data_IF_263010520844
#
_entry.id   IF_263010520844
#
_cell.length_a   1.000
_cell.length_b   1.000
_cell.length_c   1.000
_cell.angle_alpha   90.00
_cell.angle_beta   90.00
_cell.angle_gamma   90.00
#
_symmetry.space_group_name_H-M   'P 1'
#
loop_
_entity.id
_entity.type
_entity.pdbx_description
1 polymer ?
#
# COMPACT_ATOMS: atom_id res chain seq x y z
N UNK A 1 -18.77 6.22 -23.89
CA UNK A 1 -18.04 5.03 -23.98
C UNK A 1 -18.70 4.29 -22.80
N UNK A 2 -19.41 3.23 -22.70
CA UNK A 2 -19.97 2.55 -21.61
C UNK A 2 -19.08 2.37 -20.76
N UNK A 3 -18.51 2.23 -19.60
CA UNK A 3 -17.43 1.35 -18.88
C UNK A 3 -17.94 -0.23 -18.75
N UNK A 4 -17.26 -0.66 -19.62
CA UNK A 4 -17.99 -2.12 -19.89
C UNK A 4 -17.03 -3.01 -18.97
N UNK A 5 -17.27 -3.17 -17.59
CA UNK A 5 -16.77 -3.73 -16.97
C UNK A 5 -17.29 -5.40 -16.98
N UNK A 6 -16.04 -6.29 -16.63
CA UNK A 6 -15.60 -7.59 -16.99
C UNK A 6 -17.07 -8.29 -16.05
N UNK A 7 -18.02 -9.21 -16.58
CA UNK A 7 -18.78 -9.76 -15.81
C UNK A 7 -18.01 -10.84 -14.50
N UNK A 8 -18.27 -10.55 -13.36
CA UNK A 8 -17.58 -11.72 -12.44
C UNK A 8 -18.50 -12.70 -11.72
N UNK A 9 -17.93 -13.85 -12.62
CA UNK A 9 -19.06 -14.84 -11.39
C UNK A 9 -18.98 -14.65 -10.01
N UNK A 10 -20.40 -15.06 -9.75
CA UNK A 10 -20.65 -15.07 -8.11
C UNK A 10 -19.72 -15.75 -6.92
N UNK A 11 -19.32 -16.88 -8.01
CA UNK A 11 -18.52 -18.27 -7.37
C UNK A 11 -17.62 -17.66 -6.51
N UNK A 12 -16.46 -17.06 -7.52
CA UNK A 12 -15.00 -16.24 -7.84
C UNK A 12 -15.39 -15.13 -6.88
N UNK A 13 -16.48 -14.21 -7.07
CA UNK A 13 -16.16 -12.87 -5.81
C UNK A 13 -16.17 -13.34 -4.47
N UNK A 14 -17.39 -14.25 -4.10
CA UNK A 14 -17.55 -15.11 -3.01
C UNK A 14 -16.25 -15.98 -2.27
N UNK A 15 -15.46 -16.38 -3.75
CA UNK A 15 -13.86 -16.98 -2.63
C UNK A 15 -13.01 -16.04 -2.29
N UNK A 16 -12.85 -14.95 -3.43
CA UNK A 16 -11.72 -13.72 -3.52
C UNK A 16 -12.33 -13.15 -2.46
N UNK A 17 -13.38 -13.10 -1.63
CA UNK A 17 -14.02 -11.74 -0.47
C UNK A 17 -13.55 -12.70 0.38
N UNK A 18 -13.72 -14.19 0.71
CA UNK A 18 -13.53 -14.90 1.93
C UNK A 18 -11.80 -14.95 1.90
N UNK A 19 -11.22 -14.99 0.71
CA UNK A 19 -9.66 -14.76 0.96
C UNK A 19 -9.01 -13.93 1.69
N UNK A 20 -9.86 -12.50 0.75
CA UNK A 20 -9.22 -11.28 1.26
C UNK A 20 -9.34 -11.07 2.80
N UNK A 21 -10.78 -11.39 3.57
CA UNK A 21 -11.18 -11.15 4.88
C UNK A 21 -10.10 -12.15 5.20
N UNK A 22 -9.55 -13.30 5.02
CA UNK A 22 -8.61 -13.94 5.89
C UNK A 22 -7.17 -13.63 5.88
N UNK A 23 -7.01 -12.97 5.04
CA UNK A 23 -5.61 -12.28 4.77
C UNK A 23 -5.73 -10.69 4.45
N UNK A 24 -7.00 -9.98 5.35
CA UNK A 24 -6.53 -8.47 5.19
C UNK A 24 -5.45 -7.83 6.07
N UNK A 25 -4.53 -8.77 6.60
CA UNK A 25 -2.94 -7.96 6.85
C UNK A 25 -1.77 -7.92 5.78
N UNK A 26 -2.38 -8.64 4.56
CA UNK A 26 -1.28 -8.37 3.80
C UNK A 26 -2.11 -8.15 2.28
N UNK A 27 -3.27 -8.71 2.32
CA UNK A 27 -3.70 -8.97 1.04
C UNK A 27 -4.92 -7.45 0.74
N UNK A 28 -4.92 -7.04 -0.31
CA UNK A 28 -6.23 -6.27 -1.01
C UNK A 28 -6.36 -5.95 -2.31
N UNK A 29 -8.29 -6.28 -2.23
CA UNK A 29 -8.17 -5.94 -4.00
C UNK A 29 -7.98 -4.45 -4.57
N UNK A 30 -7.83 -4.82 -5.87
CA UNK A 30 -7.68 -3.33 -6.52
C UNK A 30 -8.21 -3.59 -7.90
N UNK A 31 -9.24 -2.33 -8.16
CA UNK A 31 -10.04 -2.39 -9.33
C UNK A 31 -8.95 -2.52 -10.57
N UNK A 32 -9.56 -3.15 -11.49
CA UNK A 32 -9.16 -2.91 -12.95
C UNK A 32 -10.36 -3.41 -13.68
N UNK A 33 -9.97 -2.50 -15.03
CA UNK A 33 -10.96 -2.02 -15.66
C UNK A 33 -10.99 -3.57 -16.65
N UNK A 34 -10.25 -4.34 -17.13
CA UNK A 34 -10.07 -5.42 -18.02
C UNK A 34 -9.99 -6.55 -17.16
N UNK A 35 -9.68 -7.15 -16.18
CA UNK A 35 -9.04 -8.54 -15.34
C UNK A 35 -10.64 -8.85 -14.44
N UNK A 36 -11.21 -9.52 -14.19
CA UNK A 36 -11.74 -10.11 -12.94
C UNK A 36 -11.66 -9.44 -11.72
N UNK A 37 -10.84 -9.89 -11.29
CA UNK A 37 -10.19 -9.67 -9.97
C UNK A 37 -8.37 -9.50 -10.33
N UNK A 38 -8.07 -8.14 -9.53
CA UNK A 38 -6.84 -8.52 -9.13
C UNK A 38 -6.91 -8.10 -7.66
N UNK A 39 -6.02 -8.73 -6.95
CA UNK A 39 -5.49 -9.28 -5.48
C UNK A 39 -3.77 -8.33 -5.66
N UNK A 40 -3.27 -7.41 -4.59
CA UNK A 40 -2.42 -6.78 -4.54
C UNK A 40 -1.71 -7.17 -2.85
N UNK A 41 -0.48 -7.08 -2.85
CA UNK A 41 0.22 -7.54 -1.89
C UNK A 41 0.31 -5.46 -0.72
N UNK A 42 0.41 -5.19 0.66
CA UNK A 42 0.64 -4.36 0.79
C UNK A 42 1.73 -4.60 1.63
N UNK A 43 2.40 -5.66 1.25
CA UNK A 43 4.26 -5.66 1.56
C UNK A 43 5.09 -5.38 0.62
N UNK A 44 4.79 -5.48 -0.64
CA UNK A 44 5.69 -4.96 -1.74
C UNK A 44 4.42 -4.99 -3.15
N UNK A 45 4.64 -3.61 -3.75
CA UNK A 45 4.03 -2.68 -4.57
C UNK A 45 4.07 -3.85 -5.95
N UNK A 46 4.54 -4.44 -6.01
CA UNK A 46 4.97 -5.34 -7.00
C UNK A 46 4.64 -6.85 -6.99
N UNK A 47 4.37 -7.19 -5.44
CA UNK A 47 3.52 -8.60 -5.30
C UNK A 47 1.64 -8.50 -5.67
N UNK A 48 1.46 -8.95 -6.90
CA UNK A 48 0.09 -9.30 -7.54
C UNK A 48 -0.17 -10.71 -7.74
N UNK A 49 -1.57 -10.97 -7.67
CA UNK A 49 -2.66 -11.76 -8.20
C UNK A 49 -3.50 -11.65 -8.72
N UNK A 50 -3.59 -12.38 -9.97
CA UNK A 50 -4.39 -11.76 -11.10
C UNK A 50 -5.49 -12.80 -11.34
N UNK A 51 -7.02 -12.58 -11.77
CA UNK A 51 -7.55 -13.71 -12.48
C UNK A 51 -8.31 -12.75 -13.69
N UNK A 52 -7.91 -13.19 -14.23
CA UNK A 52 -7.87 -12.79 -16.37
C UNK A 52 -8.89 -13.01 -16.73
N UNK A 53 -9.65 -14.48 -16.75
CA UNK A 53 -10.81 -15.20 -17.31
C UNK A 53 -10.93 -16.02 -16.39
N UNK A 54 -12.32 -16.74 -16.81
CA UNK A 54 -12.89 -17.94 -16.41
C UNK A 54 -14.07 -18.78 -17.67
N UNK A 55 -13.76 -20.19 -17.66
CA UNK A 55 -14.29 -20.67 -18.51
C UNK A 55 -15.11 -22.27 -17.94
N UNK A 56 -15.94 -22.92 -18.03
CA UNK A 56 -16.43 -24.08 -18.37
C UNK A 56 -15.86 -25.17 -19.40
N UNK A 57 -15.04 -25.69 -18.50
CA UNK A 57 -14.29 -26.46 -19.82
C UNK A 57 -14.78 -28.01 -19.03
N UNK A 58 -15.24 -28.85 -20.24
CA UNK A 58 -16.61 -29.85 -19.94
C UNK A 58 -17.22 -29.80 -18.56
N UNK A 59 -16.90 -30.75 -17.25
CA UNK A 59 -17.78 -30.65 -16.44
C UNK A 59 -16.86 -29.66 -15.19
N UNK A 60 -15.64 -29.15 -15.73
CA UNK A 60 -15.01 -28.52 -14.84
C UNK A 60 -14.59 -27.26 -15.02
N UNK A 61 -14.82 -26.25 -13.71
CA UNK A 61 -14.74 -24.64 -13.76
C UNK A 61 -13.32 -24.59 -13.52
N UNK A 62 -12.81 -23.69 -14.36
CA UNK A 62 -11.67 -23.27 -15.14
C UNK A 62 -11.05 -21.36 -15.17
N UNK A 63 -9.97 -21.78 -14.82
CA UNK A 63 -9.72 -20.11 -14.49
C UNK A 63 -8.54 -19.71 -14.61
N UNK A 64 -7.90 -18.60 -15.24
CA UNK A 64 -6.97 -18.18 -15.61
C UNK A 64 -5.94 -17.14 -14.75
N UNK A 65 -5.31 -17.40 -14.15
CA UNK A 65 -4.12 -17.07 -13.45
C UNK A 65 -2.94 -16.32 -13.30
N UNK A 66 -2.85 -15.55 -12.75
CA UNK A 66 -1.44 -14.53 -13.34
C UNK A 66 -0.87 -14.54 -11.56
N UNK A 67 0.22 -14.79 -11.44
CA UNK A 67 0.67 -14.43 -10.02
C UNK A 67 2.15 -13.89 -9.97
N UNK A 68 3.06 -12.97 -8.80
CA UNK A 68 4.19 -12.70 -8.77
C UNK A 68 4.05 -12.41 -7.14
N UNK A 69 5.16 -12.72 -6.43
CA UNK A 69 6.39 -13.81 -7.58
C UNK A 69 6.05 -15.21 -7.55
N UNK A 70 5.79 -16.30 -8.26
CA UNK A 70 5.87 -17.54 -8.24
C UNK A 70 6.34 -18.67 -7.92
N UNK A 71 7.48 -18.04 -7.00
CA UNK A 71 8.26 -19.07 -5.77
C UNK A 71 9.24 -18.20 -5.19
N UNK A 72 10.05 -18.80 -4.06
CA UNK A 72 10.91 -18.13 -3.65
C UNK A 72 12.46 -17.82 -4.23
N UNK A 73 12.51 -18.81 -5.73
CA UNK A 73 13.94 -18.76 -5.91
C UNK A 73 14.38 -18.08 -6.96
N UNK A 74 13.09 -17.68 -7.68
CA UNK A 74 12.97 -16.82 -8.94
C UNK A 74 12.25 -15.86 -9.06
N UNK A 75 12.75 -14.44 -9.48
CA UNK A 75 11.52 -13.43 -9.54
C UNK A 75 10.72 -12.94 -10.91
N UNK A 76 9.95 -14.34 -10.80
CA UNK A 76 9.44 -14.73 -12.28
C UNK A 76 7.64 -14.92 -12.04
N UNK A 77 6.50 -14.23 -12.41
CA UNK A 77 5.08 -14.46 -12.53
C UNK A 77 4.77 -15.78 -13.24
N UNK A 78 3.62 -16.58 -12.56
CA UNK A 78 3.50 -17.46 -13.48
C UNK A 78 2.17 -17.41 -13.95
N UNK A 79 1.75 -17.71 -15.01
CA UNK A 79 0.74 -17.96 -16.14
C UNK A 79 0.11 -19.39 -15.90
N UNK A 80 -1.04 -19.37 -15.47
CA UNK A 80 -1.71 -21.29 -15.11
C UNK A 80 -3.36 -20.91 -15.52
N UNK A 81 -3.55 -21.92 -16.09
CA UNK A 81 -4.90 -22.54 -16.21
C UNK A 81 -5.00 -23.28 -15.28
N UNK A 82 -6.09 -22.95 -14.08
CA UNK A 82 -6.42 -23.94 -13.18
C UNK A 82 -7.75 -24.19 -13.20
N UNK A 83 -8.31 -25.15 -11.90
CA UNK A 83 -9.60 -25.73 -11.94
C UNK A 83 -9.79 -24.44 -10.71
N UNK A 84 -10.75 -24.35 -10.48
CA UNK A 84 -11.32 -23.07 -9.43
C UNK A 84 -11.10 -24.04 -7.70
N UNK A 85 -11.33 -25.05 -7.84
CA UNK A 85 -11.40 -25.91 -6.24
C UNK A 85 -9.75 -25.79 -5.94
N UNK A 86 -8.54 -25.49 -7.24
CA UNK A 86 -7.73 -25.10 -6.54
C UNK A 86 -7.35 -23.45 -5.99
N UNK A 87 -7.93 -22.81 -6.32
CA UNK A 87 -7.94 -21.31 -6.20
C UNK A 87 -7.16 -21.10 -4.62
N UNK A 88 -8.07 -21.63 -3.63
CA UNK A 88 -7.80 -21.23 -2.11
C UNK A 88 -6.81 -21.71 -1.93
N UNK A 89 -6.47 -23.02 -2.26
CA UNK A 89 -4.93 -23.58 -1.69
C UNK A 89 -3.83 -22.94 -2.26
N UNK A 90 -3.92 -22.18 -4.06
CA UNK A 90 -3.26 -21.72 -4.26
C UNK A 90 -2.83 -20.03 -3.75
N UNK A 91 -3.70 -19.36 -3.63
CA UNK A 91 -3.29 -18.03 -3.07
C UNK A 91 -2.94 -18.18 -1.43
N UNK A 92 -3.55 -19.20 -0.73
CA UNK A 92 -2.55 -19.17 0.54
C UNK A 92 -1.10 -19.89 0.51
N UNK A 93 -0.96 -20.43 -0.86
CA UNK A 93 0.20 -21.07 -0.64
C UNK A 93 1.15 -19.45 -0.85
N UNK A 94 0.42 -18.51 -2.21
CA UNK A 94 0.99 -17.22 -2.42
C UNK A 94 1.66 -16.51 -1.43
N UNK A 95 0.70 -16.52 -0.29
CA UNK A 95 0.12 -15.77 0.84
C UNK A 95 1.04 -16.25 1.70
N UNK A 96 1.86 -17.49 2.16
CA UNK A 96 2.76 -17.81 2.41
C UNK A 96 4.34 -17.31 2.28
N UNK A 97 4.41 -17.52 0.93
CA UNK A 97 5.49 -16.86 0.26
C UNK A 97 5.64 -15.24 0.42
N UNK A 98 4.89 -14.71 0.09
CA UNK A 98 4.31 -12.92 0.57
C UNK A 98 5.36 -12.87 2.04
N UNK A 99 4.60 -13.46 2.83
CA UNK A 99 4.67 -13.28 4.51
C UNK A 99 6.45 -13.28 4.09
N UNK A 100 6.91 -14.67 3.82
CA UNK A 100 8.46 -15.08 4.24
C UNK A 100 9.37 -13.68 3.27
N UNK A 101 8.61 -13.10 2.54
CA UNK A 101 9.35 -11.89 1.55
C UNK A 101 9.36 -10.93 2.58
N UNK A 102 8.48 -10.98 3.68
CA UNK A 102 8.44 -10.04 4.61
C UNK A 102 9.22 -10.21 5.86
N UNK A 103 10.14 -11.13 5.75
CA UNK A 103 10.78 -11.93 7.14
C UNK A 103 12.46 -11.71 6.22
N UNK A 104 12.51 -11.55 5.14
CA UNK A 104 13.92 -11.93 4.73
C UNK A 104 14.10 -9.83 3.91
N UNK A 105 13.58 -8.80 4.19
CA UNK A 105 13.04 -7.95 3.78
C UNK A 105 14.56 -6.96 4.88
N UNK A 106 14.76 -7.72 5.84
CA UNK A 106 15.90 -7.36 6.88
C UNK A 106 17.14 -7.27 6.22
N UNK A 107 17.25 -7.64 4.37
CA UNK A 107 18.93 -7.75 4.01
C UNK A 107 19.02 -6.58 3.88
N UNK A 108 18.34 -5.94 3.31
CA UNK A 108 18.27 -4.39 2.63
C UNK A 108 17.89 -2.67 3.82
N UNK A 109 18.33 -2.50 5.17
CA UNK A 109 18.22 -1.70 5.70
C UNK A 109 16.85 -0.88 5.45
N UNK A 110 15.70 -2.03 5.54
CA UNK A 110 14.29 -1.65 5.59
C UNK A 110 14.16 -1.80 6.54
N UNK A 111 14.43 -2.60 7.81
CA UNK A 111 14.15 -2.81 9.09
C UNK A 111 14.33 -0.95 10.18
N UNK A 112 14.85 -0.34 9.32
CA UNK A 112 14.89 1.07 9.98
C UNK A 112 14.23 1.61 9.44
N UNK A 113 13.69 1.80 8.80
CA UNK A 113 12.38 2.67 8.12
C UNK A 113 11.05 2.21 8.58
N UNK A 114 11.04 1.03 8.59
CA UNK A 114 9.75 -0.18 8.95
C UNK A 114 9.45 0.06 10.56
N UNK A 115 10.73 0.20 11.25
CA UNK A 115 10.94 0.60 12.64
C UNK A 115 9.95 1.88 12.65
N UNK A 116 11.02 2.77 12.36
CA UNK A 116 10.22 4.05 13.06
C UNK A 116 8.85 4.19 12.07
N UNK A 117 8.12 3.75 11.28
CA UNK A 117 6.78 3.47 10.47
C UNK A 117 6.55 2.91 11.57
N UNK A 118 6.45 1.64 12.73
CA UNK A 118 5.65 1.52 13.31
C UNK A 118 5.60 2.47 14.49
N UNK A 119 6.58 3.09 14.90
CA UNK A 119 6.75 4.11 16.00
C UNK A 119 5.55 5.38 15.56
N UNK A 120 5.27 5.50 14.11
CA UNK A 120 4.59 6.49 14.06
C UNK A 120 2.86 5.61 13.86
N UNK A 121 2.75 4.50 13.38
CA UNK A 121 1.81 4.02 13.31
C UNK A 121 1.06 4.20 14.60
N UNK A 122 1.71 3.41 15.51
CA UNK A 122 1.46 3.18 16.94
C UNK A 122 0.98 4.57 17.73
N UNK A 123 1.63 5.80 17.03
CA UNK A 123 1.04 6.95 17.64
C UNK A 123 -0.26 7.41 17.30
N UNK A 124 -1.04 6.99 16.41
CA UNK A 124 -2.16 7.27 15.66
C UNK A 124 -2.99 6.73 16.49
N UNK A 125 -3.04 5.25 17.73
CA UNK A 125 -3.93 5.11 17.97
C UNK A 125 -5.10 4.71 17.99
N UNK A 126 -4.96 3.83 16.96
CA UNK A 126 -6.28 2.86 16.21
C UNK A 126 -6.28 1.80 17.00
N UNK A 127 -8.10 1.95 16.81
CA UNK A 127 -8.69 0.80 17.70
C UNK A 127 -8.69 -0.26 16.42
N UNK A 128 -8.24 -1.39 17.10
CA UNK A 128 -7.75 -2.61 15.49
C UNK A 128 -9.69 -3.46 15.01
N UNK A 129 -10.48 -2.82 15.85
CA UNK A 129 -11.94 -3.44 15.67
C UNK A 129 -12.87 -2.17 15.41
N UNK A 130 -12.42 -0.82 14.91
CA UNK A 130 -13.18 0.35 14.86
C UNK A 130 -13.51 -0.62 13.15
N UNK A 131 -14.53 -0.54 12.62
CA UNK A 131 -15.02 -0.80 11.38
C UNK A 131 -15.15 0.18 10.71
N UNK A 132 -14.97 1.52 11.38
CA UNK A 132 -15.31 2.71 10.66
C UNK A 132 -13.63 2.74 9.42
N UNK A 133 -12.72 2.39 10.18
CA UNK A 133 -11.60 2.45 9.61
C UNK A 133 -10.84 1.75 8.23
N UNK A 134 -12.41 1.45 7.82
CA UNK A 134 -12.42 0.32 6.07
C UNK A 134 -13.48 1.76 5.28
N UNK A 135 -13.49 2.63 5.72
CA UNK A 135 -13.93 3.58 5.05
C UNK A 135 -13.40 4.43 4.53
N UNK A 136 -13.65 4.99 3.73
CA UNK A 136 -12.50 5.90 2.56
C UNK A 136 -12.94 7.52 3.80
N UNK A 137 -11.42 8.11 3.83
CA UNK A 137 -11.50 9.36 4.53
C UNK A 137 -12.55 10.36 4.02
N UNK A 138 -13.43 11.71 4.84
CA UNK A 138 -14.33 12.10 4.73
C UNK A 138 -13.48 13.42 3.97
N UNK A 139 -14.34 14.52 3.02
CA UNK A 139 -13.78 15.47 2.68
C UNK A 139 -12.71 16.42 3.51
N UNK A 140 -13.15 16.86 4.34
CA UNK A 140 -12.45 17.69 5.33
C UNK A 140 -11.11 16.48 5.75
N UNK A 141 -11.48 15.74 5.94
CA UNK A 141 -10.20 14.87 6.72
C UNK A 141 -8.94 14.87 5.30
N UNK A 142 -9.39 14.20 4.06
CA UNK A 142 -8.87 14.57 2.98
C UNK A 142 -8.20 15.72 2.74
N UNK A 143 -9.05 16.54 2.96
CA UNK A 143 -8.57 17.89 2.52
C UNK A 143 -7.02 18.74 3.86
N UNK A 144 -7.08 18.27 5.27
CA UNK A 144 -6.27 18.44 5.98
C UNK A 144 -4.98 17.41 5.48
N UNK A 145 -5.11 16.12 5.14
CA UNK A 145 -4.10 15.26 4.50
C UNK A 145 -3.70 15.71 3.24
N UNK A 146 -4.17 16.30 2.68
CA UNK A 146 -3.84 16.76 1.19
C UNK A 146 -2.70 18.32 1.32
N UNK A 147 -3.40 18.96 2.23
CA UNK A 147 -2.40 20.07 2.64
C UNK A 147 -1.11 19.72 3.41
N UNK A 148 -1.08 18.72 4.10
CA UNK A 148 0.06 18.53 4.90
C UNK A 148 0.72 17.71 3.79
N UNK A 149 0.45 16.93 2.53
CA UNK A 149 1.58 16.39 1.74
C UNK A 149 1.97 17.55 0.80
N UNK A 150 1.46 18.65 0.50
CA UNK A 150 1.94 20.02 -0.06
C UNK A 150 3.07 20.22 0.56
N UNK A 151 3.07 20.64 1.97
CA UNK A 151 3.74 21.05 2.62
C UNK A 151 5.06 20.41 3.09
N UNK A 152 4.84 18.70 2.73
CA UNK A 152 5.71 18.04 3.11
C UNK A 152 6.71 17.95 1.71
N UNK A 153 6.07 17.92 0.43
CA UNK A 153 6.69 18.35 -0.60
C UNK A 153 7.43 19.80 -1.01
N UNK A 154 7.06 20.68 -0.43
CA UNK A 154 7.68 22.17 -0.49
C UNK A 154 9.28 21.45 0.67
N UNK A 155 8.65 20.64 1.67
CA UNK A 155 10.05 20.50 2.34
C UNK A 155 11.06 20.28 1.70
N UNK A 156 10.52 18.96 1.00
CA UNK A 156 11.43 17.85 0.33
C UNK A 156 12.44 18.62 -0.87
N UNK A 157 11.43 19.91 -2.16
CA UNK A 157 12.01 20.46 -2.70
C UNK A 157 13.12 21.16 -2.02
N UNK A 158 13.13 22.17 -1.28
CA UNK A 158 13.87 22.67 -0.33
C UNK A 158 15.05 22.06 0.23
N UNK A 159 15.21 20.71 0.14
CA UNK A 159 15.55 20.04 1.11
C UNK A 159 16.53 19.19 -0.56
N UNK A 160 15.88 19.08 -1.65
CA UNK A 160 16.52 18.50 -2.54
C UNK A 160 17.65 19.60 -3.66
N UNK A 161 17.29 20.99 -3.78
CA UNK A 161 17.88 22.16 -3.89
C UNK A 161 19.18 22.43 -2.52
N UNK A 162 19.23 22.44 -1.21
CA UNK A 162 20.11 22.54 -0.29
C UNK A 162 21.35 21.54 -1.26
N UNK A 163 20.78 20.04 -1.20
CA UNK A 163 21.68 18.62 -1.19
C UNK A 163 22.14 19.02 -2.90
N UNK A 164 21.42 19.51 -4.21
CA UNK A 164 22.51 19.95 -5.28
C UNK A 164 23.84 20.80 -5.13
N UNK A 165 23.46 22.10 -4.09
CA UNK A 165 24.84 22.86 -3.74
C UNK A 165 25.95 22.16 -3.47
N UNK A 166 25.97 20.54 -3.20
CA UNK A 166 27.25 19.88 -2.35
C UNK A 166 27.23 18.69 -3.72
N UNK A 167 28.32 18.97 -4.29
CA UNK A 167 28.95 18.08 -5.23
C UNK A 167 28.76 16.39 -5.28
N UNK A 168 29.06 16.13 -3.60
CA UNK A 168 29.23 14.72 -3.12
C UNK A 168 27.80 14.04 -2.65
N UNK A 169 26.63 14.85 -2.98
CA UNK A 169 25.17 14.18 -2.45
C UNK A 169 24.38 13.57 -3.40
N UNK A 170 25.08 12.96 -4.23
CA UNK A 170 24.64 12.44 -5.62
C UNK A 170 23.37 11.10 -4.52
N UNK A 171 23.77 10.42 -4.15
CA UNK A 171 22.67 9.02 -3.34
C UNK A 171 21.51 9.87 -2.28
N UNK A 172 22.45 10.78 -1.52
CA UNK A 172 20.98 11.66 -0.73
C UNK A 172 19.84 12.27 -1.66
N UNK A 173 20.43 13.01 -2.87
CA UNK A 173 19.48 13.26 -4.12
C UNK A 173 18.28 11.91 -4.25
N UNK A 174 18.92 11.57 -4.68
CA UNK A 174 18.23 10.25 -5.16
C UNK A 174 17.08 9.38 -4.53
N UNK A 175 17.51 9.52 -2.81
CA UNK A 175 16.75 8.87 -2.35
C UNK A 175 15.13 10.56 -2.00
N UNK A 176 15.79 11.75 -1.63
CA UNK A 176 14.60 12.71 -1.40
C UNK A 176 13.79 13.27 -3.17
N UNK A 177 14.55 12.63 -3.94
CA UNK A 177 13.30 12.29 -5.53
C UNK A 177 12.94 10.98 -5.34
N UNK A 178 12.89 9.81 -4.63
CA UNK A 178 12.06 8.94 -4.17
C UNK A 178 10.85 9.22 -3.42
N UNK A 179 11.45 9.28 -2.19
CA UNK A 179 10.43 10.48 -1.52
C UNK A 179 9.45 11.20 -2.35
N UNK A 180 9.76 12.32 -3.28
CA UNK A 180 8.97 12.96 -3.67
C UNK A 180 7.99 12.22 -4.29
N UNK A 181 8.63 11.03 -5.27
CA UNK A 181 7.78 10.56 -6.46
C UNK A 181 6.79 9.46 -5.25
N UNK A 182 6.98 8.96 -3.97
CA UNK A 182 6.19 8.59 -2.86
C UNK A 182 5.17 9.31 -2.52
N UNK A 183 5.64 10.30 -2.34
CA UNK A 183 4.29 11.64 -2.22
C UNK A 183 3.13 11.74 -2.91
N UNK A 184 3.77 11.75 -4.27
CA UNK A 184 2.97 12.24 -5.58
C UNK A 184 1.74 10.75 -5.65
N UNK A 185 2.20 9.76 -5.53
CA UNK A 185 1.02 8.50 -5.46
C UNK A 185 0.52 8.66 -4.34
N UNK A 186 0.98 9.29 -2.93
CA UNK A 186 0.04 9.02 -1.93
C UNK A 186 -1.21 10.28 -1.79
N UNK A 187 -0.33 11.34 -2.97
CA UNK A 187 -1.63 12.59 -2.85
C UNK A 187 -2.83 12.08 -3.77
N UNK A 188 -2.08 11.24 -4.94
CA UNK A 188 -3.39 10.14 -5.66
C UNK A 188 -4.31 9.89 -5.38
N UNK A 189 -3.44 8.71 -4.22
CA UNK A 189 -4.96 8.18 -3.97
C UNK A 189 -4.53 8.23 -2.67
N UNK A 190 -5.31 9.48 -2.13
CA UNK A 190 -5.90 10.18 -0.94
C UNK A 190 -7.79 9.65 -1.30
N UNK A 191 -8.36 9.66 -2.28
CA UNK A 191 -9.22 9.41 -2.90
C UNK A 191 -9.69 8.00 -2.61
N UNK A 192 -8.67 7.29 -3.23
CA UNK A 192 -9.39 5.85 -3.08
C UNK A 192 -8.62 4.96 -1.95
N UNK A 193 -8.56 5.43 -1.34
CA UNK A 193 -8.09 4.56 0.80
C UNK A 193 -8.52 4.74 1.27
N UNK A 194 -8.97 3.73 2.30
CA UNK A 194 -9.14 3.81 3.57
C UNK A 194 -8.70 4.44 4.30
N UNK A 195 -9.23 5.17 5.46
CA UNK A 195 -8.55 5.49 6.54
C UNK A 195 -7.18 4.49 7.01
N UNK A 196 -7.69 3.39 7.64
CA UNK A 196 -6.17 2.23 7.85
C UNK A 196 -5.42 2.23 6.93
N UNK A 197 -5.45 2.24 5.46
CA UNK A 197 -4.72 2.59 4.64
C UNK A 197 -4.02 3.69 4.26
N UNK A 198 -4.72 4.48 4.50
CA UNK A 198 -3.96 6.35 4.31
C UNK A 198 -3.06 6.56 5.96
N UNK A 199 -3.54 5.86 6.69
CA UNK A 199 -2.45 5.89 7.61
C UNK A 199 -1.17 4.86 7.96
N UNK A 200 -1.74 4.16 7.52
CA UNK A 200 -0.26 2.99 7.62
C UNK A 200 0.24 4.42 6.24
N UNK A 201 0.08 3.87 5.20
CA UNK A 201 1.02 4.63 4.20
C UNK A 201 1.62 5.94 4.42
N UNK A 202 0.49 6.88 5.24
CA UNK A 202 1.26 7.77 5.94
C UNK A 202 2.29 7.62 6.65
N UNK A 203 2.66 6.69 7.92
CA UNK A 203 3.55 5.91 8.72
C UNK A 203 4.59 5.62 8.10
N UNK A 204 4.61 4.46 7.13
CA UNK A 204 5.31 4.41 5.98
C UNK A 204 6.41 5.51 5.26
N UNK A 205 5.73 6.37 4.68
CA UNK A 205 6.20 7.49 4.36
C UNK A 205 7.46 8.25 5.33
N UNK A 206 6.44 8.47 6.26
CA UNK A 206 7.15 9.10 7.17
C UNK A 206 8.68 8.78 7.98
N UNK A 207 8.27 6.87 8.39
CA UNK A 207 9.67 6.10 8.40
C UNK A 207 10.95 6.61 7.47
N UNK A 208 10.41 5.89 6.29
CA UNK A 208 11.16 6.58 5.02
C UNK A 208 12.03 7.78 5.15
N UNK A 209 11.19 8.79 5.52
CA UNK A 209 11.80 10.25 5.33
C UNK A 209 12.94 10.69 6.90
N UNK A 210 12.27 10.06 7.98
CA UNK A 210 13.43 9.67 9.02
C UNK A 210 14.47 9.42 8.60
N UNK A 211 14.65 7.91 8.12
CA UNK A 211 15.53 7.28 7.43
C UNK A 211 16.54 8.23 6.56
N UNK A 212 15.73 8.76 5.85
CA UNK A 212 17.04 9.77 4.57
C UNK A 212 17.21 10.65 5.39
N UNK A 213 16.38 11.51 6.51
CA UNK A 213 17.05 13.28 6.91
C UNK A 213 16.07 13.46 8.12
N UNK A 214 16.80 13.04 9.68
CA UNK A 214 16.62 13.57 11.17
C UNK A 214 15.71 15.47 10.99
N UNK A 215 16.92 15.68 10.14
CA UNK A 215 16.62 17.55 10.13
C UNK A 215 15.07 17.16 9.20
N UNK A 216 15.04 16.89 8.31
CA UNK A 216 13.97 17.03 6.90
C UNK A 216 12.65 16.35 8.03
N UNK A 217 12.49 15.68 9.17
CA UNK A 217 11.62 15.13 9.59
C UNK A 217 11.26 16.00 10.86
N UNK A 218 12.09 16.44 11.49
CA UNK A 218 12.09 17.30 12.72
C UNK A 218 11.12 18.85 12.19
N UNK A 219 11.46 19.09 10.92
CA UNK A 219 10.53 20.04 10.59
C UNK A 219 8.67 19.60 9.85
N UNK A 220 9.36 18.27 8.94
CA UNK A 220 7.64 17.95 9.06
C UNK A 220 6.53 17.74 10.16
N UNK A 221 7.45 16.90 11.43
CA UNK A 221 6.96 16.35 12.23
C UNK A 221 6.23 17.64 13.39
N UNK A 222 6.90 19.02 13.31
CA UNK A 222 7.36 19.94 14.33
C UNK A 222 5.77 20.47 13.36
N UNK A 223 5.39 20.60 11.89
CA UNK A 223 4.46 21.16 11.36
C UNK A 223 3.31 20.45 11.34
N UNK A 224 3.44 18.87 11.19
CA UNK A 224 2.40 18.39 11.38
C UNK A 224 1.54 17.83 12.96
N UNK A 225 2.66 17.73 13.98
CA UNK A 225 2.01 18.16 15.15
C UNK A 225 1.76 19.34 15.63
N UNK A 226 2.11 20.57 14.84
CA UNK A 226 1.04 21.96 15.08
C UNK A 226 0.41 21.93 14.29
N UNK A 227 -0.37 21.58 13.08
CA UNK A 227 -1.49 21.70 12.22
C UNK A 227 -2.41 20.21 12.97
N UNK A 228 -1.92 19.21 13.25
CA UNK A 228 -2.83 18.22 13.80
C UNK A 228 -2.94 18.50 15.19
N UNK A 229 -2.27 18.87 16.10
CA UNK A 229 -2.63 19.28 17.83
C UNK A 229 -3.23 20.68 17.55
N UNK A 230 -3.14 21.32 16.17
CA UNK A 230 -4.12 22.62 16.64
C UNK A 230 -5.36 22.00 15.52
N UNK A 231 -5.82 21.59 14.93
CA UNK A 231 -6.96 21.00 14.42
C UNK A 231 -7.66 19.38 14.45
N UNK A 232 -7.47 18.92 15.60
CA UNK A 232 -8.13 17.86 16.05
C UNK A 232 -8.24 16.56 15.38
N UNK A 233 -7.04 16.17 14.99
CA UNK A 233 -6.87 14.61 13.91
C UNK A 233 -6.87 13.84 14.73
N UNK A 234 -6.64 13.88 16.18
CA UNK A 234 -6.98 12.94 17.06
C UNK A 234 -8.43 12.74 17.23
N UNK A 235 -9.36 13.80 17.47
CA UNK A 235 -10.93 13.47 17.31
C UNK A 235 -11.63 12.81 15.73
N UNK A 236 -10.93 13.01 14.74
CA UNK A 236 -11.53 13.02 13.35
C UNK A 236 -11.54 11.38 13.10
N UNK A 237 -10.56 10.70 14.03
CA UNK A 237 -10.69 8.94 14.06
C UNK A 237 -11.05 8.41 15.03
N UNK A 238 -11.73 8.93 16.14
CA UNK A 238 -12.42 8.30 16.75
C UNK A 238 -13.01 8.91 18.19
N UNK A 239 -14.01 10.01 18.04
CA UNK A 239 -14.83 10.16 19.26
C UNK A 239 -16.01 11.23 18.18
#
# INVERSE_FOLDING_TARGET
MADNKPFIPITIATAINELLKKHNDVLFAKYNKTLLIEIRSNINDSFYFIISSSNIKGNSFVIDVEYYPSNGLKSESLKSEINFNSLSSIVNTWVLLIKEYKKVEYLYNEDIANFYAGEYYEKFELDPNDETLNNPLNFEQQDVIYNFYLDVENNLDTAIEKSKLNANNRDKIEQLEALKSNLETLKDNITSTTKRETIKNLSIFLGKCRKASFPLVKEIFKKFIIDVASKTVLHLIGY
#
